data_IF_097811666969
#
_entry.id   IF_097811666969
#
_cell.length_a   1.000
_cell.length_b   1.000
_cell.length_c   1.000
_cell.angle_alpha   90.00
_cell.angle_beta   90.00
_cell.angle_gamma   90.00
#
_symmetry.space_group_name_H-M   'P 1'
#
loop_
_entity.id
_entity.type
_entity.pdbx_description
1 polymer ?
#
# COMPACT_ATOMS: atom_id res chain seq x y z
N UNK A 1 -8.81 -13.00 6.62
CA UNK A 1 -7.89 -12.79 5.61
C UNK A 1 -7.53 -13.74 5.14
N UNK A 2 -6.43 -14.44 5.36
CA UNK A 2 -5.57 -15.36 4.90
C UNK A 2 -6.42 -16.35 3.72
N UNK A 3 -7.73 -16.71 4.13
CA UNK A 3 -8.77 -17.62 3.20
C UNK A 3 -8.98 -16.54 2.27
N UNK A 4 -8.72 -15.30 2.13
CA UNK A 4 -9.55 -14.50 0.59
C UNK A 4 -8.53 -13.57 0.27
N UNK A 5 -7.32 -13.26 0.51
CA UNK A 5 -5.99 -12.97 -0.41
C UNK A 5 -5.26 -13.61 -0.20
N UNK A 6 -4.50 -13.34 -1.18
CA UNK A 6 -3.38 -13.90 -1.83
C UNK A 6 -2.00 -13.41 -1.10
N UNK A 7 -2.01 -12.07 -0.87
CA UNK A 7 -0.99 -11.33 0.09
C UNK A 7 -1.77 -10.53 1.27
N UNK A 8 -1.20 -11.20 2.26
CA UNK A 8 -1.62 -10.22 3.47
C UNK A 8 -0.60 -9.54 4.46
N UNK A 9 -0.62 -8.57 4.57
CA UNK A 9 0.50 -7.39 5.23
C UNK A 9 0.16 -7.54 6.88
N UNK A 10 1.29 -7.10 8.06
CA UNK A 10 0.67 -6.51 8.96
C UNK A 10 1.99 -5.57 9.18
N UNK A 11 1.87 -4.87 10.39
CA UNK A 11 2.39 -3.82 10.49
C UNK A 11 2.43 -3.58 12.25
N UNK A 12 3.78 -3.68 12.48
CA UNK A 12 4.10 -3.92 13.82
C UNK A 12 3.68 -4.90 15.09
N UNK A 13 3.93 -4.70 16.14
CA UNK A 13 3.61 -5.36 17.54
C UNK A 13 4.80 -6.57 17.58
N UNK A 14 6.36 -6.54 16.81
CA UNK A 14 7.23 -7.56 17.25
C UNK A 14 8.54 -7.02 17.49
N UNK A 15 8.24 -6.12 18.31
CA UNK A 15 9.06 -5.46 19.10
C UNK A 15 9.43 -6.33 20.71
N UNK A 16 10.26 -6.07 21.47
CA UNK A 16 10.76 -6.42 22.36
C UNK A 16 9.80 -6.65 23.81
N UNK A 17 8.36 -5.41 23.63
CA UNK A 17 7.82 -4.61 24.54
C UNK A 17 6.44 -6.00 25.19
N UNK A 18 5.76 -5.71 26.04
CA UNK A 18 4.67 -6.37 26.33
C UNK A 18 3.36 -6.34 25.49
N UNK A 19 3.28 -5.37 25.17
CA UNK A 19 2.62 -4.68 23.84
C UNK A 19 2.84 -5.65 22.39
N UNK A 20 4.22 -5.99 22.39
CA UNK A 20 4.85 -6.45 20.61
C UNK A 20 4.17 -7.81 21.40
N UNK A 21 2.46 -7.82 20.76
CA UNK A 21 1.99 -9.51 20.73
C UNK A 21 1.59 -10.30 19.43
N UNK A 22 2.27 -9.28 18.18
CA UNK A 22 1.78 -9.93 16.43
C UNK A 22 1.98 -11.38 16.49
N UNK A 23 3.54 -11.91 16.46
CA UNK A 23 3.73 -13.04 16.47
C UNK A 23 3.31 -14.05 17.95
N UNK A 24 3.01 -13.65 18.01
CA UNK A 24 2.14 -14.93 19.85
C UNK A 24 0.61 -14.60 19.17
N UNK A 25 -0.23 -13.77 18.36
CA UNK A 25 -1.64 -13.41 18.03
C UNK A 25 -1.68 -14.39 16.58
N UNK A 26 -1.03 -14.10 16.00
CA UNK A 26 -0.37 -14.87 14.65
C UNK A 26 -0.57 -16.86 14.77
N UNK A 27 0.60 -16.71 15.93
CA UNK A 27 1.04 -18.36 15.99
C UNK A 27 -0.52 -19.36 16.50
N UNK A 28 -1.05 -18.50 17.42
CA UNK A 28 -1.86 -18.78 18.41
C UNK A 28 -3.23 -18.75 17.36
N UNK A 29 -3.44 -17.98 16.21
CA UNK A 29 -4.69 -18.25 15.35
C UNK A 29 -4.39 -19.30 14.10
N UNK A 30 -3.17 -19.64 14.12
CA UNK A 30 -2.96 -20.67 13.08
C UNK A 30 -2.34 -21.77 13.98
N UNK A 31 -2.41 -22.57 15.15
CA UNK A 31 -2.17 -23.43 15.96
C UNK A 31 -0.25 -23.53 15.71
N UNK A 32 0.49 -22.60 15.96
CA UNK A 32 1.85 -23.01 15.46
C UNK A 32 2.29 -22.56 16.53
N UNK A 33 3.48 -23.19 16.99
CA UNK A 33 4.74 -22.94 18.18
C UNK A 33 5.58 -21.49 17.53
N UNK A 34 5.66 -20.86 18.86
CA UNK A 34 6.85 -20.28 18.57
C UNK A 34 8.09 -20.46 18.74
N UNK A 35 9.49 -20.61 17.87
CA UNK A 35 9.99 -21.23 18.20
C UNK A 35 11.57 -19.94 17.89
N UNK A 36 12.45 -20.31 18.92
CA UNK A 36 13.60 -19.24 18.54
C UNK A 36 14.46 -19.78 17.04
N UNK A 37 14.10 -18.19 15.83
CA UNK A 37 14.81 -18.64 14.41
C UNK A 37 16.18 -18.20 14.40
N UNK A 38 17.23 -19.02 14.68
CA UNK A 38 18.32 -18.98 14.54
C UNK A 38 19.20 -17.82 13.82
N UNK A 39 18.74 -17.89 12.47
CA UNK A 39 19.44 -16.98 11.41
C UNK A 39 19.55 -15.70 11.98
N UNK A 40 18.07 -15.34 12.61
CA UNK A 40 17.58 -13.80 13.18
C UNK A 40 18.00 -13.75 14.25
N UNK A 41 18.25 -14.87 15.25
CA UNK A 41 19.02 -14.45 16.59
C UNK A 41 20.60 -14.34 16.43
N UNK A 42 21.34 -15.14 15.09
CA UNK A 42 23.00 -14.49 14.85
C UNK A 42 23.18 -13.29 14.10
N UNK A 43 22.00 -12.91 12.93
CA UNK A 43 21.80 -11.82 12.98
C UNK A 43 21.99 -10.36 13.72
N UNK A 44 21.02 -10.77 14.38
CA UNK A 44 20.42 -9.75 15.30
C UNK A 44 21.75 -9.68 16.43
N UNK A 45 22.54 -10.32 17.17
CA UNK A 45 23.41 -10.58 17.62
C UNK A 45 24.99 -9.66 17.08
N UNK A 46 24.76 -9.72 15.80
CA UNK A 46 25.92 -9.45 15.07
C UNK A 46 25.75 -8.02 14.50
N UNK A 47 24.42 -8.11 14.20
CA UNK A 47 24.26 -6.43 14.04
C UNK A 47 23.71 -5.38 15.24
N UNK A 48 23.41 -5.91 16.14
CA UNK A 48 22.77 -5.20 17.37
C UNK A 48 24.17 -4.65 18.30
N UNK A 49 24.68 -3.12 18.23
CA UNK A 49 25.20 -2.14 19.09
C UNK A 49 25.03 -2.53 20.22
N UNK A 50 25.93 -2.11 20.59
CA UNK A 50 25.92 -1.58 22.54
C UNK A 50 25.03 -0.61 22.70
N UNK A 51 24.31 -0.49 22.92
CA UNK A 51 22.86 0.55 24.07
C UNK A 51 23.68 1.14 24.59
N UNK A 52 24.24 2.93 24.72
CA UNK A 52 25.14 3.66 25.53
C UNK A 52 24.60 3.53 27.21
N UNK A 53 23.31 3.20 27.17
CA UNK A 53 22.59 3.38 28.50
C UNK A 53 22.43 1.80 29.16
N UNK A 54 22.91 0.38 28.44
CA UNK A 54 22.81 -0.97 28.85
C UNK A 54 24.77 -1.16 28.14
N UNK A 55 25.17 -1.05 28.95
CA UNK A 55 26.81 -1.01 28.75
C UNK A 55 27.61 -2.68 28.75
N UNK A 56 26.68 -2.78 29.76
CA UNK A 56 26.86 -4.42 30.17
C UNK A 56 25.91 -5.44 29.85
N UNK A 57 25.06 -5.36 28.64
CA UNK A 57 24.44 -6.07 28.09
C UNK A 57 24.94 -7.34 27.13
N UNK A 58 25.07 -8.82 27.68
CA UNK A 58 25.98 -9.32 27.23
C UNK A 58 24.87 -10.78 26.34
N UNK A 59 24.99 -11.15 25.53
CA UNK A 59 24.02 -12.32 24.77
C UNK A 59 24.27 -13.78 25.62
N UNK A 60 25.46 -13.87 25.85
CA UNK A 60 25.55 -14.86 26.69
C UNK A 60 24.89 -15.42 27.93
N UNK A 61 24.85 -14.27 28.60
CA UNK A 61 24.17 -14.11 30.01
C UNK A 61 22.68 -14.49 30.19
N UNK A 62 22.43 -14.96 30.58
CA UNK A 62 20.82 -14.81 30.87
C UNK A 62 20.30 -13.59 31.73
N UNK A 63 19.13 -12.95 30.78
CA UNK A 63 19.21 -11.65 31.84
C UNK A 63 17.42 -10.93 31.30
N UNK A 64 16.76 -10.07 32.20
CA UNK A 64 15.52 -10.10 31.69
C UNK A 64 15.73 -9.05 29.97
N UNK A 65 16.43 -8.77 29.78
CA UNK A 65 16.79 -7.83 28.61
C UNK A 65 17.06 -8.45 27.33
N UNK A 66 17.72 -9.84 27.51
CA UNK A 66 18.09 -10.92 26.90
C UNK A 66 16.96 -11.44 26.57
N UNK A 67 15.87 -11.99 27.32
CA UNK A 67 14.76 -12.47 27.14
C UNK A 67 13.67 -11.64 26.36
N UNK A 68 13.64 -10.33 26.56
CA UNK A 68 12.90 -9.31 25.93
C UNK A 68 13.55 -9.43 24.62
N UNK A 69 14.80 -9.00 23.87
CA UNK A 69 15.47 -9.12 22.86
C UNK A 69 14.73 -10.35 22.05
N UNK A 70 15.06 -11.78 22.72
CA UNK A 70 14.97 -12.73 22.13
C UNK A 70 13.60 -13.05 21.44
N UNK A 71 12.46 -12.41 22.26
CA UNK A 71 11.01 -12.10 21.33
C UNK A 71 11.34 -11.88 20.21
N UNK A 72 11.98 -11.11 20.29
CA UNK A 72 12.23 -10.38 18.14
C UNK A 72 12.50 -11.57 17.37
N UNK A 73 12.89 -12.59 17.70
CA UNK A 73 13.54 -13.60 17.16
C UNK A 73 12.50 -15.24 17.30
N UNK A 74 11.54 -14.58 18.14
CA UNK A 74 10.65 -15.79 18.15
C UNK A 74 9.68 -16.14 17.33
N UNK A 75 9.76 -16.81 16.02
CA UNK A 75 8.91 -16.82 15.32
C UNK A 75 7.94 -18.04 14.79
N UNK A 76 7.09 -17.61 14.62
CA UNK A 76 5.95 -18.70 14.33
C UNK A 76 6.18 -19.61 12.85
N UNK A 77 6.56 -20.76 13.33
CA UNK A 77 6.75 -21.94 12.50
C UNK A 77 6.04 -22.99 12.46
N UNK A 78 5.98 -23.10 11.08
CA UNK A 78 5.50 -24.17 10.79
C UNK A 78 5.99 -25.44 10.12
N UNK A 79 6.40 -26.29 11.22
CA UNK A 79 7.67 -27.64 10.64
C UNK A 79 7.02 -28.70 9.33
N UNK A 80 5.71 -28.31 8.93
CA UNK A 80 5.37 -28.93 7.94
C UNK A 80 5.80 -28.06 6.47
N UNK A 81 6.46 -27.26 6.49
CA UNK A 81 6.37 -26.36 5.42
C UNK A 81 8.00 -26.20 5.24
N UNK A 82 8.63 -25.73 4.64
CA UNK A 82 9.77 -24.94 3.89
C UNK A 82 10.20 -23.90 5.02
N UNK A 83 11.29 -24.37 5.58
CA UNK A 83 11.41 -23.67 6.75
C UNK A 83 12.06 -22.04 5.94
N UNK A 84 12.64 -21.98 5.14
CA UNK A 84 13.54 -21.36 4.03
C UNK A 84 12.15 -20.35 3.83
N UNK A 85 11.26 -20.53 3.49
CA UNK A 85 10.12 -19.61 2.75
C UNK A 85 9.33 -18.91 3.70
N UNK A 86 10.03 -19.60 5.33
CA UNK A 86 8.93 -18.92 6.65
C UNK A 86 10.06 -17.55 7.33
N UNK A 87 11.14 -17.20 6.81
CA UNK A 87 11.56 -16.36 7.22
C UNK A 87 12.35 -15.70 5.63
N UNK A 88 12.34 -14.55 5.44
CA UNK A 88 12.82 -13.81 4.29
C UNK A 88 13.55 -13.20 4.80
N UNK A 89 14.57 -12.40 4.45
CA UNK A 89 15.89 -11.88 4.47
C UNK A 89 16.25 -10.50 3.29
N UNK A 90 14.94 -10.30 3.02
CA UNK A 90 15.50 -9.48 1.51
C UNK A 90 16.51 -8.65 1.82
N UNK A 91 16.83 -7.93 2.22
CA UNK A 91 18.25 -7.44 2.69
C UNK A 91 19.35 -7.41 3.90
N UNK A 92 20.49 -7.90 3.22
CA UNK A 92 21.50 -8.49 4.02
C UNK A 92 21.79 -7.66 5.01
N UNK A 93 21.92 -6.44 5.11
CA UNK A 93 22.24 -5.48 5.91
C UNK A 93 21.00 -5.16 7.74
N UNK A 94 20.12 -6.19 7.18
CA UNK A 94 18.90 -6.06 8.06
C UNK A 94 19.19 -7.03 8.89
N UNK A 95 18.61 -7.41 10.00
CA UNK A 95 18.53 -8.60 11.11
C UNK A 95 17.02 -8.97 10.79
N UNK A 96 16.17 -8.57 11.00
CA UNK A 96 14.94 -8.53 11.14
C UNK A 96 14.18 -9.42 9.63
N UNK A 97 13.55 -10.42 9.93
CA UNK A 97 13.54 -11.12 8.74
C UNK A 97 11.67 -10.44 8.42
N UNK A 98 10.90 -10.90 7.40
CA UNK A 98 9.97 -10.94 7.07
C UNK A 98 9.43 -12.21 7.37
N UNK A 99 8.38 -12.65 8.72
CA UNK A 99 7.92 -13.69 8.85
C UNK A 99 6.79 -13.95 8.02
N UNK A 100 6.71 -15.05 7.61
CA UNK A 100 5.94 -15.38 6.56
C UNK A 100 5.13 -16.34 7.06
N UNK A 101 3.39 -16.48 7.57
CA UNK A 101 2.90 -17.57 8.27
C UNK A 101 1.54 -18.03 7.04
N UNK A 102 1.18 -19.18 6.55
CA UNK A 102 0.84 -19.90 5.92
C UNK A 102 1.28 -19.53 4.21
N UNK A 103 2.01 -19.47 4.27
CA UNK A 103 2.71 -18.42 3.18
C UNK A 103 2.17 -17.17 2.20
N UNK A 104 1.21 -16.58 2.83
CA UNK A 104 0.67 -15.60 2.26
C UNK A 104 0.80 -14.35 3.70
N UNK A 105 0.82 -14.86 4.85
CA UNK A 105 1.08 -13.61 6.02
C UNK A 105 1.90 -12.93 5.73
N UNK A 106 2.06 -12.10 5.82
CA UNK A 106 3.95 -10.90 5.48
C UNK A 106 3.75 -10.13 7.02
N UNK A 107 4.55 -10.91 7.78
CA UNK A 107 4.38 -9.78 9.13
C UNK A 107 5.99 -8.87 9.28
N UNK A 108 5.76 -7.67 9.21
CA UNK A 108 6.49 -6.80 9.05
C UNK A 108 6.53 -5.75 10.40
N UNK A 109 7.67 -5.03 10.69
CA UNK A 109 7.72 -4.22 11.90
C UNK A 109 6.65 -3.29 11.25
N UNK A 110 7.00 -2.22 12.36
CA UNK A 110 6.22 -0.91 12.42
C UNK A 110 6.78 0.50 12.39
N UNK A 111 8.10 0.39 12.26
CA UNK A 111 9.01 1.41 11.89
C UNK A 111 9.05 1.53 10.36
N UNK A 112 8.21 2.59 9.73
CA UNK A 112 7.65 3.24 8.91
C UNK A 112 8.89 2.79 7.25
N UNK A 113 10.53 3.44 7.71
CA UNK A 113 11.62 3.05 6.89
C UNK A 113 12.18 1.75 6.92
N UNK A 114 11.67 0.58 7.76
CA UNK A 114 12.12 -0.56 7.83
C UNK A 114 11.28 -0.91 6.94
N UNK A 115 9.76 -0.93 7.38
CA UNK A 115 8.25 -1.25 6.75
C UNK A 115 8.68 -1.46 5.36
N UNK A 116 9.22 -0.39 4.68
CA UNK A 116 9.18 0.01 3.36
C UNK A 116 10.22 -0.61 2.96
N UNK A 117 11.30 -0.43 3.29
CA UNK A 117 12.00 -1.21 2.89
C UNK A 117 12.45 -2.96 2.65
N UNK A 118 11.38 -3.01 3.87
CA UNK A 118 11.14 -4.59 3.97
C UNK A 118 10.26 -5.08 2.56
N UNK A 119 9.23 -4.19 2.75
CA UNK A 119 8.41 -4.58 1.60
C UNK A 119 8.58 -3.96 0.28
N UNK A 120 9.16 -3.55 -0.03
CA UNK A 120 10.28 -3.18 -1.26
C UNK A 120 10.91 -4.33 -1.73
N UNK A 121 11.67 -4.71 -0.61
CA UNK A 121 12.36 -6.39 -1.08
C UNK A 121 11.94 -6.94 -1.20
N UNK A 122 10.78 -7.59 -0.80
CA UNK A 122 9.46 -8.45 -1.05
C UNK A 122 9.82 -9.12 -2.45
N UNK A 123 9.31 -7.70 -2.67
CA UNK A 123 9.16 -7.84 -4.81
C UNK A 123 9.25 -8.94 -5.79
N UNK A 124 10.63 -9.54 -5.40
CA UNK A 124 10.87 -10.74 -6.57
C UNK A 124 10.36 -12.22 -5.58
N UNK A 125 10.29 -12.02 -4.34
CA UNK A 125 9.17 -13.39 -3.69
C UNK A 125 7.94 -13.06 -4.29
N UNK A 126 7.51 -11.83 -4.72
CA UNK A 126 5.57 -11.52 -4.81
C UNK A 126 4.96 -11.42 -5.94
N UNK A 127 6.00 -10.98 -6.62
CA UNK A 127 5.82 -10.61 -8.20
C UNK A 127 5.74 -12.33 -9.06
N UNK A 128 6.45 -13.18 -9.18
CA UNK A 128 6.34 -14.25 -9.97
C UNK A 128 4.74 -14.72 -9.29
N UNK A 129 3.98 -14.24 -8.53
CA UNK A 129 2.70 -15.35 -7.86
C UNK A 129 1.91 -14.18 -8.18
N UNK A 130 2.15 -13.08 -8.76
CA UNK A 130 0.97 -12.41 -8.83
C UNK A 130 0.36 -12.75 -10.44
N UNK A 131 -0.96 -12.80 -10.68
CA UNK A 131 -1.88 -12.71 -12.36
C UNK A 131 -1.30 -11.71 -12.70
N UNK A 132 -0.81 -10.62 -13.16
CA UNK A 132 -0.47 -9.23 -13.70
C UNK A 132 1.20 -8.59 -12.47
N UNK A 133 1.95 -9.36 -12.91
CA UNK A 133 3.29 -8.98 -12.03
C UNK A 133 3.75 -7.66 -12.85
N UNK A 134 3.39 -6.88 -14.09
CA UNK A 134 3.44 -5.58 -14.37
C UNK A 134 2.81 -4.64 -13.98
N UNK A 135 1.75 -5.04 -13.18
CA UNK A 135 0.51 -4.15 -13.23
C UNK A 135 -0.19 -3.54 -14.26
N UNK A 136 0.11 -4.00 -15.45
CA UNK A 136 -0.43 -3.46 -16.61
C UNK A 136 -2.34 -3.29 -16.69
N UNK A 137 -3.01 -4.66 -16.22
CA UNK A 137 -3.85 -4.97 -16.04
C UNK A 137 -4.95 -4.33 -15.29
N UNK A 138 -4.37 -3.06 -14.78
CA UNK A 138 -5.62 -2.48 -13.26
C UNK A 138 -4.95 -0.88 -14.34
N UNK A 139 -5.86 0.19 -14.75
CA UNK A 139 -5.45 1.42 -14.95
C UNK A 139 -6.33 2.11 -13.64
N UNK A 140 -6.01 3.36 -13.63
CA UNK A 140 -6.70 4.07 -12.91
C UNK A 140 -6.44 5.72 -13.01
N UNK A 141 -8.15 6.51 -13.42
CA UNK A 141 -7.99 7.61 -13.85
C UNK A 141 -8.62 8.63 -12.69
N UNK A 142 -7.72 9.88 -12.06
CA UNK A 142 -7.74 10.69 -11.49
C UNK A 142 -8.58 11.87 -11.89
N UNK A 143 -9.48 12.22 -10.94
CA UNK A 143 -10.65 13.53 -11.11
C UNK A 143 -10.35 14.57 -9.85
N UNK A 144 -10.42 15.26 -10.04
CA UNK A 144 -10.30 16.68 -8.80
C UNK A 144 -11.69 17.27 -9.20
N UNK A 145 -12.28 17.56 -8.02
CA UNK A 145 -13.99 17.99 -8.25
C UNK A 145 -13.78 18.97 -7.38
N UNK A 146 -14.62 20.47 -7.23
CA UNK A 146 -14.77 21.41 -6.16
C UNK A 146 -15.78 21.29 -5.39
N UNK A 147 -16.85 19.82 -5.83
CA UNK A 147 -18.30 19.67 -5.49
C UNK A 147 -17.99 18.91 -4.21
N UNK A 148 -18.73 18.84 -2.94
CA UNK A 148 -19.24 18.10 -1.64
C UNK A 148 -19.11 16.89 -2.30
N UNK A 149 -18.89 15.66 -1.34
CA UNK A 149 -19.26 13.85 -1.53
C UNK A 149 -20.65 13.97 -1.95
N UNK A 150 -21.56 14.97 -0.72
CA UNK A 150 -23.22 14.91 -1.43
C UNK A 150 -23.56 15.53 -2.63
N UNK A 151 -23.15 16.25 -3.18
CA UNK A 151 -22.94 16.86 -4.33
C UNK A 151 -22.67 16.11 -5.94
N UNK A 152 -21.54 14.94 -5.50
CA UNK A 152 -21.81 13.86 -6.57
C UNK A 152 -22.49 12.53 -6.45
N UNK A 153 -22.72 12.32 -5.46
CA UNK A 153 -23.06 11.48 -4.75
C UNK A 153 -23.84 10.19 -5.56
N UNK A 154 -25.37 10.90 -6.01
CA UNK A 154 -26.13 10.96 -7.26
C UNK A 154 -25.78 10.19 -8.82
N UNK A 155 -24.56 10.76 -9.04
CA UNK A 155 -24.30 11.44 -10.34
C UNK A 155 -22.98 9.81 -10.48
N UNK A 156 -22.49 9.80 -9.14
CA UNK A 156 -21.30 8.52 -8.73
C UNK A 156 -22.12 7.37 -8.92
N UNK A 157 -23.00 7.21 -7.97
CA UNK A 157 -24.33 6.19 -7.97
C UNK A 157 -24.21 5.36 -9.00
N UNK A 158 -24.96 6.93 -10.28
CA UNK A 158 -25.67 6.19 -11.85
C UNK A 158 -24.28 5.89 -12.23
N UNK A 159 -22.74 6.23 -12.08
CA UNK A 159 -22.24 6.21 -13.51
C UNK A 159 -21.45 4.68 -12.62
N UNK A 160 -21.20 4.38 -11.65
CA UNK A 160 -21.34 2.96 -11.06
C UNK A 160 -21.65 1.86 -11.21
N UNK A 161 -23.16 1.95 -11.61
CA UNK A 161 -24.11 0.79 -12.14
C UNK A 161 -24.01 1.11 -13.64
N UNK A 162 -24.02 1.87 -14.18
CA UNK A 162 -23.51 1.93 -15.91
C UNK A 162 -22.30 1.22 -15.72
N UNK A 163 -21.13 1.44 -15.31
CA UNK A 163 -19.74 0.92 -15.33
C UNK A 163 -19.28 -0.13 -14.78
N UNK A 164 -19.98 -0.71 -13.69
CA UNK A 164 -19.72 -1.82 -13.09
C UNK A 164 -20.08 -3.14 -13.93
N UNK A 165 -20.89 -3.23 -14.78
CA UNK A 165 -20.68 -4.48 -15.91
C UNK A 165 -19.66 -4.80 -16.52
N UNK A 166 -18.76 -3.69 -16.72
CA UNK A 166 -17.57 -3.20 -17.55
C UNK A 166 -16.10 -3.67 -16.61
N UNK A 167 -16.42 -3.85 -15.37
CA UNK A 167 -15.15 -4.16 -14.55
C UNK A 167 -14.44 -2.78 -13.83
N UNK A 168 -15.24 -1.76 -14.18
CA UNK A 168 -14.59 -0.44 -13.77
C UNK A 168 -15.56 -0.17 -12.32
N UNK A 169 -14.42 0.54 -11.62
CA UNK A 169 -14.82 0.80 -10.29
C UNK A 169 -14.78 2.37 -10.24
N UNK A 170 -15.78 2.95 -9.55
CA UNK A 170 -15.98 4.03 -9.02
C UNK A 170 -15.34 4.38 -7.81
N UNK A 171 -14.77 5.32 -7.23
CA UNK A 171 -14.69 5.72 -5.55
C UNK A 171 -14.38 7.14 -5.40
N UNK A 172 -14.75 7.43 -4.76
CA UNK A 172 -15.00 9.01 -4.44
C UNK A 172 -14.16 9.05 -3.02
N UNK A 173 -13.31 10.30 -2.50
CA UNK A 173 -12.37 10.40 -1.26
C UNK A 173 -12.56 12.17 -1.29
N UNK A 174 -12.83 11.93 -0.01
CA UNK A 174 -12.84 13.47 0.08
C UNK A 174 -11.48 13.63 0.55
N UNK A 175 -10.63 15.19 0.79
CA UNK A 175 -9.37 15.62 1.34
C UNK A 175 -10.13 16.51 2.47
N UNK A 176 -9.60 15.72 3.44
CA UNK A 176 -9.68 16.66 4.82
C UNK A 176 -8.95 17.50 4.41
N UNK A 177 -8.98 19.21 5.02
CA UNK A 177 -8.00 19.86 4.80
C UNK A 177 -8.20 20.83 3.43
N UNK A 178 -8.82 20.00 2.64
CA UNK A 178 -8.49 20.75 1.34
C UNK A 178 -9.59 21.17 0.63
N UNK A 179 -9.72 21.90 -0.86
CA UNK A 179 -10.97 22.43 -1.11
C UNK A 179 -12.13 21.16 -2.12
N UNK A 180 -10.79 20.57 -2.63
CA UNK A 180 -11.45 19.70 -3.87
C UNK A 180 -11.44 18.41 -3.35
N UNK A 181 -12.43 17.56 -3.27
CA UNK A 181 -12.29 16.25 -3.11
C UNK A 181 -11.84 15.41 -4.69
N UNK A 182 -11.28 14.15 -4.56
CA UNK A 182 -10.75 13.27 -5.39
C UNK A 182 -11.75 12.05 -5.83
N UNK A 183 -12.25 12.20 -7.34
CA UNK A 183 -12.53 10.84 -8.12
C UNK A 183 -11.71 9.94 -8.82
N UNK A 184 -12.04 8.99 -8.60
CA UNK A 184 -11.21 7.74 -9.48
C UNK A 184 -12.26 6.82 -9.92
N UNK A 185 -11.84 6.44 -11.58
CA UNK A 185 -12.06 5.46 -11.78
C UNK A 185 -11.20 4.29 -12.41
N UNK A 186 -11.57 3.52 -11.63
CA UNK A 186 -10.41 2.03 -11.87
C UNK A 186 -11.07 1.06 -12.85
N UNK A 187 -9.96 0.59 -13.94
CA UNK A 187 -10.27 -0.66 -14.46
C UNK A 187 -9.32 -1.18 -15.23
N UNK A 188 -9.61 -2.47 -15.89
CA UNK A 188 -8.76 -2.80 -16.71
C UNK A 188 -8.80 -2.67 -18.12
N UNK A 189 -9.34 -1.71 -19.04
CA UNK A 189 -10.01 -1.78 -20.19
C UNK A 189 -9.26 0.01 -20.14
N UNK A 190 -8.17 0.02 -20.66
CA UNK A 190 -7.96 1.89 -20.83
C UNK A 190 -8.60 2.29 -21.75
N UNK A 191 -8.68 2.10 -23.05
CA UNK A 191 -9.57 2.78 -23.79
C UNK A 191 -10.49 3.01 -23.42
N UNK A 192 -11.87 2.30 -22.58
CA UNK A 192 -12.74 2.42 -22.16
C UNK A 192 -12.90 3.10 -21.31
N UNK A 193 -12.07 3.52 -20.17
CA UNK A 193 -11.39 4.61 -19.28
C UNK A 193 -11.56 6.01 -19.98
N UNK A 194 -10.94 6.18 -20.78
CA UNK A 194 -10.17 7.25 -21.34
C UNK A 194 -11.63 8.16 -22.07
N UNK A 195 -12.41 6.70 -22.60
CA UNK A 195 -13.69 7.09 -23.39
C UNK A 195 -14.89 7.65 -22.35
N UNK A 196 -15.04 7.66 -20.74
CA UNK A 196 -14.93 8.12 -19.94
C UNK A 196 -15.00 9.70 -19.34
N UNK A 197 -13.93 10.27 -19.76
CA UNK A 197 -12.99 10.70 -19.40
C UNK A 197 -14.16 12.52 -19.16
N UNK A 198 -14.82 12.68 -20.39
CA UNK A 198 -15.53 14.11 -20.54
C UNK A 198 -16.59 13.80 -19.83
N UNK A 199 -17.17 12.65 -20.13
CA UNK A 199 -18.52 12.78 -19.16
C UNK A 199 -18.43 12.43 -17.76
N UNK A 200 -17.41 12.27 -17.39
CA UNK A 200 -17.26 12.52 -15.61
C UNK A 200 -16.62 13.29 -15.45
N UNK A 201 -15.69 13.96 -16.16
CA UNK A 201 -15.24 15.80 -15.92
C UNK A 201 -16.72 16.64 -15.68
N UNK A 202 -17.90 15.93 -17.12
CA UNK A 202 -18.62 17.51 -16.82
C UNK A 202 -20.26 17.43 -15.62
N UNK A 203 -19.93 15.09 -15.44
CA UNK A 203 -21.02 15.01 -14.08
C UNK A 203 -20.45 15.36 -13.05
N UNK A 204 -19.34 15.57 -12.46
CA UNK A 204 -18.72 15.95 -11.19
C UNK A 204 -18.14 17.30 -11.32
N UNK A 205 -18.22 18.48 -12.45
CA UNK A 205 -17.98 19.57 -12.50
C UNK A 205 -16.34 20.00 -11.78
N UNK A 206 -15.85 18.52 -12.58
CA UNK A 206 -13.96 18.10 -12.33
C UNK A 206 -12.87 18.57 -13.21
N UNK A 207 -11.49 18.09 -13.56
CA UNK A 207 -10.40 18.25 -14.53
C UNK A 207 -9.86 16.63 -13.77
N UNK A 208 -9.67 15.84 -14.73
CA UNK A 208 -8.55 15.02 -14.56
C UNK A 208 -7.39 15.43 -14.61
N UNK A 209 -6.72 14.84 -13.04
CA UNK A 209 -5.57 15.15 -12.96
C UNK A 209 -4.57 13.60 -12.89
N UNK A 210 -3.32 13.85 -12.65
CA UNK A 210 -2.40 12.86 -13.07
C UNK A 210 -2.00 12.13 -11.77
N UNK A 211 -1.81 13.31 -10.71
CA UNK A 211 -1.74 12.67 -9.25
C UNK A 211 -2.78 13.38 -8.73
N UNK A 212 -2.54 12.53 -7.09
CA UNK A 212 -3.22 13.15 -5.71
C UNK A 212 -2.04 14.72 -6.01
N UNK A 213 -2.31 15.60 -6.45
CA UNK A 213 -1.65 16.95 -5.99
C UNK A 213 -1.87 17.25 -4.50
N UNK A 214 -0.47 17.31 -3.69
CA UNK A 214 -0.53 17.58 -2.33
C UNK A 214 -0.50 19.13 -2.63
N UNK A 215 -0.37 19.71 -3.70
CA UNK A 215 -0.62 21.53 -3.97
C UNK A 215 -2.19 21.73 -4.12
N UNK A 216 -2.38 23.16 -3.75
CA UNK A 216 -3.06 23.95 -3.49
C UNK A 216 -3.40 24.39 -5.46
N UNK A 217 -4.01 23.79 -5.87
CA UNK A 217 -4.31 24.51 -7.52
C UNK A 217 -4.87 25.48 -7.06
N UNK A 218 -4.24 26.30 -7.64
CA UNK A 218 -4.47 28.09 -7.92
C UNK A 218 -5.87 28.01 -8.86
N UNK A 219 -6.96 29.09 -8.65
CA UNK A 219 -8.30 28.52 -8.89
C UNK A 219 -8.16 29.65 -10.22
N UNK A 220 -6.87 30.43 -10.56
CA UNK A 220 -6.67 31.23 -11.60
C UNK A 220 -6.05 30.32 -12.27
N UNK A 221 -5.44 29.08 -12.47
CA UNK A 221 -4.89 28.22 -13.38
C UNK A 221 -6.22 26.91 -14.27
N UNK A 222 -6.64 26.86 -13.42
CA UNK A 222 -8.46 25.98 -13.88
C UNK A 222 -8.86 27.27 -14.69
N UNK A 223 -8.96 28.30 -14.48
CA UNK A 223 -9.67 29.33 -15.49
C UNK A 223 -8.92 29.50 -16.89
N UNK A 224 -8.04 29.69 -16.57
CA UNK A 224 -7.00 30.29 -17.87
C UNK A 224 -6.87 28.44 -18.74
N UNK A 225 -6.63 27.31 -18.30
CA UNK A 225 -7.02 26.19 -18.85
C UNK A 225 -7.94 26.04 -19.73
N UNK A 226 -9.13 26.54 -19.07
CA UNK A 226 -10.68 26.20 -19.95
C UNK A 226 -10.47 27.59 -20.62
N UNK A 227 -9.78 28.31 -20.53
CA UNK A 227 -10.40 29.98 -21.20
C UNK A 227 -9.72 29.58 -22.77
N UNK A 228 -8.49 29.10 -22.47
CA UNK A 228 -7.03 28.42 -23.48
C UNK A 228 -7.93 27.58 -24.54
N UNK A 229 -8.47 26.33 -24.10
CA UNK A 229 -9.33 25.41 -24.62
C UNK A 229 -10.64 26.15 -25.51
N UNK A 230 -11.24 26.54 -24.89
CA UNK A 230 -12.27 27.24 -25.22
C UNK A 230 -11.94 28.02 -26.66
N UNK A 231 -10.84 28.74 -26.78
CA UNK A 231 -10.32 29.85 -27.70
C UNK A 231 -9.74 28.67 -28.99
N UNK A 232 -8.85 27.66 -28.33
CA UNK A 232 -8.68 26.48 -29.45
C UNK A 232 -10.04 26.34 -30.21
N UNK A 233 -10.94 25.66 -29.83
CA UNK A 233 -12.12 25.21 -30.42
C UNK A 233 -12.91 26.73 -31.22
N UNK A 234 -12.79 27.55 -30.63
CA UNK A 234 -13.15 28.75 -31.60
C UNK A 234 -12.15 29.14 -32.48
N UNK A 235 -11.19 29.18 -33.30
CA UNK A 235 -9.70 29.48 -33.77
C UNK A 235 -10.07 28.43 -34.60
N UNK A 236 -10.18 26.86 -34.41
CA UNK A 236 -10.64 26.00 -35.85
C UNK A 236 -11.91 25.95 -36.54
N UNK A 237 -12.80 26.66 -35.70
CA UNK A 237 -14.47 26.59 -36.41
C UNK A 237 -13.88 28.32 -37.18
N UNK A 238 -13.00 29.11 -37.21
CA UNK A 238 -12.79 30.25 -38.20
C UNK A 238 -11.68 30.29 -39.58
N UNK A 239 -11.18 28.94 -39.62
CA UNK A 239 -10.48 28.60 -40.75
C UNK A 239 -11.18 27.57 -41.68
N UNK A 240 -12.50 27.31 -41.51
CA UNK A 240 -13.48 26.66 -42.19
C UNK A 240 -14.52 27.37 -42.42
N UNK A 241 -14.27 28.37 -43.77
CA UNK A 241 -15.38 28.80 -45.14
C UNK A 241 -14.80 29.21 -46.04
N UNK A 242 -14.95 28.74 -47.21
CA UNK A 242 -14.10 29.35 -48.33
C UNK A 242 -14.79 31.19 -48.93
#
# INVERSE_FOLDING_TARGET
MSDRYDFVVTSGGIGPTHDDITYQSIAKAFNLPLKLHQETFDKMKLMSKVHPNQPKFDWDVDSPARRAKLRMAELPIDESRDLKKQALFPHDDLWVPVSVVNGNIHILPGIPRLFQRLLEGLKPHILPRLSDPEGKGTHRVLFSTPLPESGVADYLTTLAAKVGPKGVKVGSYPRWGKKNNTVTLVGRDLDYLESLVDEVQAGIQGLRVDAESDGEEDPKQIKKQATEDANKDTAEQVVEKP
#
